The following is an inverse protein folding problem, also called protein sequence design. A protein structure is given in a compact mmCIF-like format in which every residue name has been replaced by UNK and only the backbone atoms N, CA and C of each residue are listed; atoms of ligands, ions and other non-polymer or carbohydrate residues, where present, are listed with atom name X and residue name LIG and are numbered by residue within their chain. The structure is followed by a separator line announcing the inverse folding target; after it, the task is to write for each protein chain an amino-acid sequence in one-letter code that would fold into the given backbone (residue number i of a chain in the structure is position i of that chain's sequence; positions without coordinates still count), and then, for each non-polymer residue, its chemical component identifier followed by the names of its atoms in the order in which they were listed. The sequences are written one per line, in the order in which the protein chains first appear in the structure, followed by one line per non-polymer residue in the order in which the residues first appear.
data_IF_597945077001
#
_entry.id   IF_597945077001
#
_cell.length_a   1.000
_cell.length_b   1.000
_cell.length_c   1.000
_cell.angle_alpha   90.00
_cell.angle_beta   90.00
_cell.angle_gamma   90.00
#
_symmetry.space_group_name_H-M   'P 1'
#
loop_
_entity.id
_entity.type
_entity.pdbx_description
1 polymer ?
#
# COMPACT_ATOMS: atom_id res chain seq x y z
N UNK A 1 -9.23 39.28 20.86
CA UNK A 1 -8.10 38.06 20.73
C UNK A 1 -7.99 37.48 19.52
N UNK A 2 -7.39 37.25 18.67
CA UNK A 2 -7.56 36.34 17.26
C UNK A 2 -7.53 35.12 17.89
N UNK A 3 -8.54 34.71 16.79
CA UNK A 3 -9.07 33.20 16.34
C UNK A 3 -8.23 32.93 15.17
N UNK A 4 -6.96 31.98 15.15
CA UNK A 4 -6.67 31.43 13.88
C UNK A 4 -6.16 30.13 14.27
N UNK A 5 -6.87 29.29 14.27
CA UNK A 5 -6.98 28.11 14.13
C UNK A 5 -7.15 27.46 12.59
N UNK A 6 -6.83 26.93 12.22
CA UNK A 6 -6.72 25.72 11.15
C UNK A 6 -5.55 26.07 9.88
N UNK A 7 -4.47 26.20 9.63
CA UNK A 7 -3.70 25.76 8.42
C UNK A 7 -4.52 24.67 7.23
N UNK A 8 -5.30 25.17 6.52
CA UNK A 8 -5.59 24.68 5.11
C UNK A 8 -4.27 24.24 5.00
N UNK A 9 -3.92 23.09 4.12
CA UNK A 9 -3.67 22.82 2.63
C UNK A 9 -3.30 21.24 2.85
N UNK A 10 -4.49 20.61 2.31
CA UNK A 10 -4.35 19.62 0.98
C UNK A 10 -5.72 19.40 0.58
N UNK A 11 -6.41 19.84 -0.40
CA UNK A 11 -6.62 19.53 -1.57
C UNK A 11 -7.52 18.02 -1.51
N UNK A 12 -8.83 18.58 -1.68
CA UNK A 12 -9.42 18.94 -2.83
C UNK A 12 -9.30 17.70 -3.84
N UNK A 13 -9.43 16.74 -3.88
CA UNK A 13 -9.87 15.80 -4.50
C UNK A 13 -11.16 14.59 -4.21
N UNK A 14 -12.12 14.74 -4.06
CA UNK A 14 -13.29 14.04 -4.45
C UNK A 14 -14.08 14.01 -5.78
N UNK A 15 -13.45 13.60 -6.55
CA UNK A 15 -14.31 13.33 -7.99
C UNK A 15 -13.63 11.59 -8.55
N UNK A 16 -14.30 10.60 -8.10
CA UNK A 16 -14.48 8.91 -8.07
C UNK A 16 -12.62 8.54 -8.39
N UNK A 17 -11.80 7.90 -7.48
CA UNK A 17 -10.40 7.44 -7.37
C UNK A 17 -10.33 6.79 -8.48
N UNK A 18 -9.73 7.08 -9.58
CA UNK A 18 -9.57 5.86 -10.62
C UNK A 18 -8.70 4.58 -10.16
N UNK A 19 -9.41 2.77 -10.53
CA UNK A 19 -8.77 1.95 -10.03
C UNK A 19 -7.42 2.36 -9.93
N UNK A 20 -6.56 2.73 -10.97
CA UNK A 20 -5.25 2.98 -10.80
C UNK A 20 -4.18 3.48 -9.39
N UNK A 21 -5.03 4.88 -9.07
CA UNK A 21 -4.87 6.21 -7.96
C UNK A 21 -5.17 5.17 -6.40
N UNK A 22 -6.27 3.98 -6.61
CA UNK A 22 -6.91 3.48 -5.48
C UNK A 22 -5.70 2.43 -4.91
N UNK A 23 -4.98 1.68 -6.31
CA UNK A 23 -4.14 0.70 -5.91
C UNK A 23 -2.68 1.53 -5.46
N UNK A 24 -2.23 2.63 -5.87
CA UNK A 24 -0.95 3.50 -6.08
C UNK A 24 -1.18 3.63 -4.79
N UNK A 25 -1.91 4.01 -4.21
CA UNK A 25 -2.13 4.77 -2.55
C UNK A 25 -1.87 3.61 -1.85
N UNK A 26 -2.74 2.15 -1.87
CA UNK A 26 -2.52 0.94 -1.24
C UNK A 26 -1.41 0.84 -1.28
N UNK A 27 -0.29 0.89 -2.05
CA UNK A 27 0.91 -0.33 -2.56
C UNK A 27 1.69 0.57 -1.67
N UNK A 28 1.66 2.09 -1.75
CA UNK A 28 2.82 3.24 -1.28
C UNK A 28 2.40 3.06 0.25
N UNK A 29 1.55 3.43 1.33
CA UNK A 29 0.39 2.83 2.40
C UNK A 29 1.28 1.49 2.91
N UNK A 30 0.97 0.53 2.38
CA UNK A 30 1.75 -1.09 2.68
C UNK A 30 3.49 -1.03 2.86
N UNK A 31 3.88 -0.49 1.71
CA UNK A 31 5.09 0.03 1.54
C UNK A 31 5.86 1.11 2.82
N UNK A 32 5.26 2.02 3.02
CA UNK A 32 5.11 2.89 4.48
C UNK A 32 5.57 2.16 5.57
N UNK A 33 4.43 1.09 5.60
CA UNK A 33 4.00 0.65 6.77
C UNK A 33 5.19 -0.51 7.31
N UNK A 34 5.52 -1.70 5.78
CA UNK A 34 6.74 -2.27 5.81
C UNK A 34 7.78 -1.62 6.15
N UNK A 35 8.20 -0.16 5.48
CA UNK A 35 9.64 0.01 5.87
C UNK A 35 9.60 0.66 6.75
N UNK A 36 8.69 1.42 7.75
CA UNK A 36 8.46 2.44 8.66
C UNK A 36 9.16 3.27 8.24
N UNK A 37 8.64 4.39 7.08
CA UNK A 37 9.14 5.24 6.41
C UNK A 37 7.68 6.35 6.46
N UNK A 38 7.65 7.13 6.18
CA UNK A 38 6.56 8.15 6.07
C UNK A 38 5.69 8.14 4.87
N UNK A 39 4.67 8.21 4.48
CA UNK A 39 4.00 8.01 3.44
C UNK A 39 4.18 8.95 2.23
N UNK A 40 4.44 10.15 2.63
CA UNK A 40 4.89 11.48 1.89
C UNK A 40 6.73 11.33 1.59
N UNK A 41 7.09 10.36 1.55
CA UNK A 41 8.50 10.00 1.73
C UNK A 41 8.46 9.47 0.01
N UNK A 42 7.09 8.63 0.14
CA UNK A 42 6.94 7.38 -1.01
C UNK A 42 6.79 8.65 -2.13
N UNK A 43 7.22 8.23 -3.09
CA UNK A 43 7.67 8.83 -4.74
C UNK A 43 6.88 7.62 -5.59
N UNK A 44 5.84 7.48 -6.23
CA UNK A 44 5.23 7.03 -7.07
C UNK A 44 5.83 6.57 -8.86
N UNK A 45 6.99 7.19 -8.51
CA UNK A 45 7.54 7.41 -9.92
C UNK A 45 9.13 6.92 -9.59
N UNK A 46 9.26 6.52 -8.41
CA UNK A 46 10.84 6.14 -8.16
C UNK A 46 10.87 4.55 -7.70
N UNK A 47 11.98 3.93 -8.14
CA UNK A 47 12.25 2.27 -7.58
C UNK A 47 12.24 1.85 -6.54
N UNK A 48 11.31 1.26 -5.73
CA UNK A 48 11.08 0.76 -4.65
C UNK A 48 12.23 0.50 -3.93
N UNK A 49 13.25 0.03 -4.42
CA UNK A 49 14.50 -0.51 -3.85
C UNK A 49 15.22 0.79 -3.15
N UNK A 50 15.19 1.82 -3.99
CA UNK A 50 15.43 2.87 -3.11
C UNK A 50 14.99 3.22 -1.22
N UNK A 51 14.14 2.92 -1.52
CA UNK A 51 13.11 3.02 -0.09
C UNK A 51 13.93 1.95 0.94
N UNK A 52 14.41 0.73 0.59
CA UNK A 52 14.70 -0.14 1.39
C UNK A 52 14.46 -1.41 1.11
N UNK A 53 13.62 -1.66 -0.43
CA UNK A 53 12.63 -2.93 -0.04
C UNK A 53 13.69 -4.04 -0.54
N UNK A 54 13.55 -4.92 0.02
CA UNK A 54 14.83 -6.28 -0.40
C UNK A 54 13.52 -7.22 -0.94
N UNK A 55 14.21 -8.59 -1.32
CA UNK A 55 13.28 -9.08 -1.94
C UNK A 55 12.36 -9.70 -0.84
N UNK A 56 12.24 -10.30 0.17
CA UNK A 56 11.62 -10.77 1.21
C UNK A 56 9.95 -9.90 1.35
N UNK A 57 10.89 -8.18 1.55
CA UNK A 57 9.86 -7.63 1.33
C UNK A 57 8.86 -7.19 0.32
N UNK A 58 9.47 -7.36 -0.90
CA UNK A 58 8.89 -7.36 -2.16
C UNK A 58 8.06 -8.60 -2.24
N UNK A 59 8.09 -10.03 -2.10
CA UNK A 59 7.26 -10.52 -1.98
C UNK A 59 6.29 -10.89 -0.98
N UNK A 60 6.53 -10.69 0.17
CA UNK A 60 5.55 -10.15 1.17
C UNK A 60 4.11 -8.89 0.62
N UNK A 61 4.63 -7.93 0.07
CA UNK A 61 4.10 -6.74 -0.28
C UNK A 61 2.75 -7.78 -1.90
N UNK A 62 3.42 -8.53 -2.57
CA UNK A 62 2.45 -9.26 -3.71
C UNK A 62 1.80 -10.30 -2.78
N UNK A 63 2.28 -10.92 -1.98
CA UNK A 63 1.47 -12.17 -1.22
C UNK A 63 0.03 -10.78 -0.91
N UNK A 64 0.49 -9.70 -0.11
CA UNK A 64 -0.68 -9.39 0.02
C UNK A 64 -1.56 -8.67 -0.81
N UNK A 65 -0.80 -8.20 -1.92
CA UNK A 65 -1.95 -7.68 -3.51
C UNK A 65 -2.50 -8.76 -3.99
N UNK A 66 -2.20 -10.35 -3.68
CA UNK A 66 -2.86 -10.98 -3.88
C UNK A 66 -3.98 -11.63 -3.31
N UNK A 67 -4.12 -11.66 -2.03
CA UNK A 67 -5.19 -11.70 -0.58
C UNK A 67 -6.17 -10.36 -1.11
N UNK A 68 -5.49 -9.14 -1.34
CA UNK A 68 -6.63 -8.18 -1.47
C UNK A 68 -7.28 -8.32 -2.28
N UNK A 69 -6.54 -8.15 -3.53
CA UNK A 69 -6.66 -8.91 -4.92
C UNK A 69 -8.09 -9.68 -5.20
N UNK A 70 -7.84 -11.07 -4.60
CA UNK A 70 -8.19 -11.95 -4.95
C UNK A 70 -7.59 -13.06 -6.47
N UNK A 71 -6.21 -12.63 -6.44
CA UNK A 71 -5.46 -12.79 -8.09
C UNK A 71 -3.99 -13.56 -7.48
N UNK A 72 -3.53 -14.17 -8.27
CA UNK A 72 -2.06 -14.65 -8.51
C UNK A 72 -1.22 -14.05 -9.33
N UNK A 73 -0.20 -13.40 -8.34
CA UNK A 73 0.31 -12.18 -9.04
C UNK A 73 1.79 -12.97 -9.22
N UNK A 74 2.49 -12.28 -10.34
CA UNK A 74 3.99 -12.82 -9.98
C UNK A 74 4.94 -12.32 -8.82
N UNK A 75 5.58 -12.92 -7.69
CA UNK A 75 6.28 -12.88 -7.51
C UNK A 75 7.70 -11.96 -8.02
N UNK A 76 8.21 -11.94 -9.06
CA UNK A 76 8.57 -10.72 -9.93
C UNK A 76 8.14 -9.34 -10.38
N UNK A 77 6.98 -9.17 -9.71
CA UNK A 77 6.08 -8.04 -10.23
C UNK A 77 7.14 -6.45 -9.75
N UNK A 78 7.26 -6.56 -8.88
CA UNK A 78 7.93 -5.47 -7.91
C UNK A 78 9.86 -5.45 -8.64
N UNK A 79 10.20 -6.65 -9.55
CA UNK A 79 11.40 -6.13 -10.02
C UNK A 79 11.10 -6.04 -11.52
N UNK A 80 10.20 -6.67 -12.79
CA UNK A 80 9.64 -6.19 -13.62
C UNK A 80 9.12 -4.66 -13.78
N UNK A 81 8.48 -4.38 -12.53
CA UNK A 81 7.92 -3.26 -12.56
C UNK A 81 8.59 -2.46 -11.26
N UNK A 82 9.43 -1.56 -11.22
CA UNK A 82 9.93 -1.74 -9.91
C UNK A 82 9.56 -0.09 -9.39
N UNK A 83 8.51 0.25 -9.92
CA UNK A 83 7.68 1.70 -9.46
C UNK A 83 5.95 1.48 -8.85
N UNK A 84 5.39 2.17 -8.15
CA UNK A 84 4.38 2.19 -7.73
C UNK A 84 4.02 2.12 -9.03
N UNK A 85 3.90 2.99 -9.71
CA UNK A 85 3.05 3.88 -11.18
C UNK A 85 3.07 2.69 -11.73
N UNK A 86 4.17 2.13 -12.31
CA UNK A 86 4.19 0.92 -13.63
C UNK A 86 3.45 -0.31 -12.99
N UNK A 87 3.67 -0.85 -11.91
CA UNK A 87 2.97 -1.97 -11.06
C UNK A 87 1.55 -1.56 -11.00
N UNK A 88 0.84 -0.84 -10.62
CA UNK A 88 0.05 -0.46 -10.72
C UNK A 88 -0.71 -0.27 -12.21
N UNK A 89 -0.15 0.01 -13.11
CA UNK A 89 -0.58 0.54 -13.89
C UNK A 89 -0.75 -1.30 -14.99
N UNK A 90 0.10 -1.88 -14.40
CA UNK A 90 0.34 -3.26 -14.74
C UNK A 90 -0.63 -3.84 -14.74
N UNK A 91 -1.81 -4.15 -13.47
CA UNK A 91 -2.05 -4.89 -12.57
C UNK A 91 -3.68 -4.59 -12.85
N UNK A 92 -3.67 -2.72 -13.84
CA UNK A 92 -5.16 -2.34 -14.02
C UNK A 92 -4.98 -2.30 -15.36
N UNK A 93 -4.14 -3.10 -16.33
CA UNK A 93 -4.28 -3.37 -17.76
C UNK A 93 -4.54 -4.75 -17.84
N UNK A 94 -3.79 -5.62 -17.05
CA UNK A 94 -3.89 -7.08 -17.27
C UNK A 94 -4.68 -7.68 -16.65
N UNK A 95 -5.17 -7.09 -15.50
CA UNK A 95 -6.61 -7.63 -14.83
C UNK A 95 -7.85 -6.66 -14.01
N UNK A 96 -8.66 -7.78 -14.09
CA UNK A 96 -9.99 -6.73 -13.88
C UNK A 96 -10.31 -6.95 -12.23
N UNK A 97 -9.96 -5.68 -11.66
CA UNK A 97 -9.71 -5.48 -10.18
C UNK A 97 -10.15 -4.38 -9.88
N UNK A 98 -11.43 -4.06 -10.75
CA UNK A 98 -12.69 -3.28 -10.08
C UNK A 98 -13.29 -3.09 -9.19
N UNK A 99 -13.93 -4.73 -8.86
CA UNK A 99 -14.73 -4.92 -8.12
C UNK A 99 -13.59 -5.31 -6.71
N UNK A 100 -12.71 -5.54 -6.76
CA UNK A 100 -11.83 -6.03 -5.34
C UNK A 100 -11.45 -4.30 -5.14
N UNK A 101 -11.17 -3.60 -6.15
CA UNK A 101 -10.88 -1.94 -5.50
C UNK A 101 -11.92 -1.36 -4.68
N UNK A 102 -12.98 -1.63 -5.24
CA UNK A 102 -14.13 -0.66 -4.67
C UNK A 102 -14.48 -1.24 -3.32
N UNK A 103 -14.07 -2.73 -2.81
CA UNK A 103 -13.99 -2.67 -1.28
C UNK A 103 -12.75 -2.50 -1.04
N UNK A 104 -11.56 -2.37 -1.21
CA UNK A 104 -10.65 -1.80 -0.60
C UNK A 104 -11.16 0.08 -0.36
N UNK A 105 -11.69 1.02 -1.14
CA UNK A 105 -12.35 2.11 -0.74
C UNK A 105 -12.99 1.98 0.17
N UNK A 106 -13.91 1.50 0.61
CA UNK A 106 -15.19 1.43 1.55
C UNK A 106 -14.42 0.78 2.92
N UNK A 107 -12.85 0.13 2.84
CA UNK A 107 -12.67 0.61 4.13
C UNK A 107 -12.06 1.73 4.70
N UNK A 108 -11.45 2.25 4.19
CA UNK A 108 -10.51 3.29 4.50
C UNK A 108 -11.08 4.79 5.73
N UNK A 109 -12.81 4.80 5.79
CA UNK A 109 -13.29 5.81 6.79
C UNK A 109 -13.22 5.45 8.03
N UNK A 110 -11.97 4.80 8.59
CA UNK A 110 -11.95 5.16 10.04
C UNK A 110 -10.33 5.12 11.04
N UNK A 111 -10.54 6.49 11.42
CA UNK A 111 -9.19 6.61 12.75
C UNK A 111 -8.19 6.82 11.77
N UNK A 112 -7.72 8.72 11.58
CA UNK A 112 -7.17 9.42 12.51
C UNK A 112 -6.50 9.15 13.95
N UNK A 113 -5.73 8.25 14.41
CA UNK A 113 -4.53 8.86 15.28
C UNK A 113 -3.29 8.03 14.78
N UNK A 114 -2.55 9.30 14.16
CA UNK A 114 -1.11 9.74 14.40
C UNK A 114 -0.83 10.11 15.84
N UNK A 115 -0.57 9.31 17.08
CA UNK A 115 0.30 9.64 18.32
C UNK A 115 1.36 8.63 18.19
N UNK A 116 2.50 8.85 18.04
CA UNK A 116 4.09 8.87 18.45
C UNK A 116 3.76 7.73 19.81
N UNK A 117 4.52 6.57 19.17
CA UNK A 117 5.83 6.39 20.44
C UNK A 117 6.86 5.70 19.24
N UNK A 118 7.48 6.36 18.90
CA UNK A 118 9.18 5.47 18.43
C UNK A 118 9.78 4.75 19.82
N UNK A 119 9.52 3.31 19.90
CA UNK A 119 10.44 2.99 21.31
C UNK A 119 10.23 1.35 20.77
N UNK A 120 11.26 1.19 20.42
CA UNK A 120 12.25 -0.35 20.19
C UNK A 120 11.76 -1.38 21.29
N UNK A 121 11.43 -2.91 20.32
CA UNK A 121 11.24 -3.91 20.45
C UNK A 121 10.91 -4.83 19.40
N UNK A 122 12.16 -5.70 18.64
CA UNK A 122 12.19 -6.60 18.96
C UNK A 122 11.39 -7.85 18.54
N UNK A 123 11.77 -8.78 17.34
CA UNK A 123 11.16 -9.89 16.84
C UNK A 123 9.68 -10.40 17.36
N UNK A 124 8.84 -10.80 16.27
CA UNK A 124 8.04 -11.66 16.22
C UNK A 124 7.10 -12.16 14.95
N UNK A 125 8.10 -12.56 14.05
CA UNK A 125 7.64 -13.12 13.27
C UNK A 125 6.99 -14.89 13.68
N UNK A 126 5.88 -14.72 13.99
CA UNK A 126 5.27 -15.95 14.77
C UNK A 126 3.76 -15.88 14.49
N UNK A 127 3.54 -16.53 13.20
CA UNK A 127 1.55 -17.16 13.53
C UNK A 127 1.24 -17.30 11.89
N UNK A 128 1.53 -16.59 11.10
CA UNK A 128 1.04 -16.57 9.61
C UNK A 128 1.02 -17.66 8.81
N UNK A 129 1.67 -18.56 8.94
CA UNK A 129 1.27 -19.76 8.15
C UNK A 129 0.35 -20.83 8.39
N UNK A 130 -0.78 -20.92 9.03
CA UNK A 130 -1.68 -21.75 8.96
C UNK A 130 -2.79 -21.45 8.80
N UNK A 131 -3.08 -22.08 7.92
CA UNK A 131 -4.79 -21.60 7.05
C UNK A 131 -4.89 -22.32 5.69
N UNK A 132 -4.30 -22.57 4.84
CA UNK A 132 -4.00 -23.23 3.95
C UNK A 132 -4.56 -24.76 3.79
N UNK A 133 -5.90 -25.31 4.25
CA UNK A 133 -6.40 -26.95 4.40
C UNK A 133 -7.45 -26.75 2.93
N UNK A 134 -6.87 -27.34 2.02
CA UNK A 134 -7.75 -27.91 1.22
C UNK A 134 -7.52 -29.63 1.72
N UNK A 135 -8.84 -29.85 0.75
CA UNK A 135 -9.75 -30.94 0.92
C UNK A 135 -11.57 -30.86 0.44
#
# INVERSE_FOLDING_TARGET
MQVQNSSTLNTEAKTESSPLEILQKWIAEKLAEQLSVDKSTIEFTEPLTRYGLDSIDAVTLVGELEDELELELPSTLFWDYPTIEKSAEYLVSEFDISEALENLESSEETTEEAEKTAEKSGKGWGGFWKGVSGS
#
